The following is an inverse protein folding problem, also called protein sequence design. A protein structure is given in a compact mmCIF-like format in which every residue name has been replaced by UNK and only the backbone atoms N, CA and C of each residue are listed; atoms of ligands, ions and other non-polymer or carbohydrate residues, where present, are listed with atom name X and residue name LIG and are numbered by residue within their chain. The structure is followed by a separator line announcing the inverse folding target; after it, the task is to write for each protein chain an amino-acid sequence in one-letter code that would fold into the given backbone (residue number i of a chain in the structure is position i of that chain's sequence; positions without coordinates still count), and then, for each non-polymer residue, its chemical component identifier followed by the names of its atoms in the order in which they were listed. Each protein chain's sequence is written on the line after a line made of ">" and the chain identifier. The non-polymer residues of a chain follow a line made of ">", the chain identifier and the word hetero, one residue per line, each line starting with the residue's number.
data_IF_005857179016
#
_entry.id   IF_005857179016
#
_cell.length_a   1.000
_cell.length_b   1.000
_cell.length_c   1.000
_cell.angle_alpha   90.00
_cell.angle_beta   90.00
_cell.angle_gamma   90.00
#
_symmetry.space_group_name_H-M   'P 1'
#
loop_
_entity.id
_entity.type
_entity.pdbx_description
1 polymer ?
#
# COMPACT_ATOMS: atom_id res chain seq x y z
N UNK A 1 -20.20 14.09 -13.17
CA UNK A 1 -19.05 13.64 -13.77
C UNK A 1 -19.15 12.16 -13.58
N UNK A 2 -18.80 11.18 -15.04
CA UNK A 2 -18.80 10.03 -14.95
C UNK A 2 -18.14 9.47 -13.90
N UNK A 3 -17.97 8.42 -12.80
CA UNK A 3 -17.18 8.46 -12.29
C UNK A 3 -16.63 6.52 -12.78
N UNK A 4 -15.12 6.33 -12.89
CA UNK A 4 -15.08 5.26 -13.65
C UNK A 4 -14.20 4.01 -11.77
N UNK A 5 -15.66 3.21 -12.14
CA UNK A 5 -15.24 2.06 -10.84
C UNK A 5 -14.24 0.87 -11.11
N UNK A 6 -13.59 1.25 -10.18
CA UNK A 6 -12.14 0.02 -10.12
C UNK A 6 -12.19 -0.88 -9.33
N UNK A 7 -13.54 -0.95 -9.33
CA UNK A 7 -13.98 -2.71 -8.48
C UNK A 7 -14.90 -3.39 -9.00
N UNK A 8 -14.56 -4.34 -8.85
CA UNK A 8 -15.80 -5.44 -9.99
C UNK A 8 -16.79 -6.01 -8.57
N UNK A 9 -16.96 -5.26 -7.58
CA UNK A 9 -17.57 -5.28 -6.77
C UNK A 9 -18.53 -3.76 -5.86
N UNK A 10 -19.51 -4.07 -5.75
CA UNK A 10 -20.47 -2.52 -5.39
C UNK A 10 -21.18 -2.48 -4.97
N UNK A 11 -21.35 -1.65 -3.90
CA UNK A 11 -22.37 -1.94 -2.63
C UNK A 11 -22.79 -0.30 -2.69
N UNK A 12 -24.29 -0.27 -2.21
CA UNK A 12 -24.60 1.15 -2.01
C UNK A 12 -24.13 0.93 -0.15
N UNK A 13 -24.17 3.03 0.21
CA UNK A 13 -24.39 2.98 1.56
C UNK A 13 -25.24 2.56 2.56
N UNK A 14 -26.32 1.91 1.51
CA UNK A 14 -27.80 1.77 2.57
C UNK A 14 -27.24 0.19 3.16
N UNK A 15 -26.95 -0.34 1.95
CA UNK A 15 -26.24 -2.11 2.00
C UNK A 15 -25.33 -2.08 3.08
N UNK A 16 -24.38 -1.27 2.93
CA UNK A 16 -23.49 -1.30 3.48
C UNK A 16 -23.57 -0.70 5.32
N UNK A 17 -24.50 -0.09 5.57
CA UNK A 17 -24.94 0.28 6.67
C UNK A 17 -25.98 -0.72 7.25
N UNK A 18 -26.95 -1.29 6.27
CA UNK A 18 -27.40 -3.08 7.03
C UNK A 18 -26.79 -3.92 7.28
N UNK A 19 -25.44 -4.29 6.56
CA UNK A 19 -24.78 -5.35 7.39
C UNK A 19 -23.31 -5.33 6.69
N UNK A 20 -22.67 -4.11 7.29
CA UNK A 20 -20.90 -4.58 6.79
C UNK A 20 -20.30 -5.58 6.69
N UNK A 21 -20.76 -6.85 7.33
CA UNK A 21 -19.76 -7.47 7.57
C UNK A 21 -20.40 -8.74 6.04
N UNK A 22 -21.58 -8.62 5.58
CA UNK A 22 -21.98 -9.15 4.55
C UNK A 22 -21.72 -8.17 2.97
N UNK A 23 -21.34 -6.85 2.80
CA UNK A 23 -20.69 -6.69 1.67
C UNK A 23 -19.27 -6.71 1.76
N UNK A 24 -18.47 -7.12 3.05
CA UNK A 24 -16.91 -7.43 2.78
C UNK A 24 -17.20 -8.59 2.15
N UNK A 25 -17.60 -9.93 3.10
CA UNK A 25 -17.46 -11.14 2.77
C UNK A 25 -17.71 -11.41 1.37
N UNK A 26 -18.93 -10.95 1.04
CA UNK A 26 -19.56 -11.28 -0.51
C UNK A 26 -18.34 -10.59 -1.87
N UNK A 27 -17.56 -10.09 -1.66
CA UNK A 27 -16.01 -9.25 -2.19
C UNK A 27 -15.03 -10.33 -2.19
N UNK A 28 -15.05 -11.21 -0.92
CA UNK A 28 -13.76 -12.45 -1.19
C UNK A 28 -12.59 -11.70 -1.20
N UNK A 29 -12.25 -10.66 -0.27
CA UNK A 29 -11.63 -10.26 0.22
C UNK A 29 -10.73 -8.99 -1.30
N UNK A 30 -11.45 -9.03 -2.02
CA UNK A 30 -11.74 -7.47 -3.20
C UNK A 30 -11.73 -6.35 -2.28
N UNK A 31 -11.74 -5.16 -2.88
CA UNK A 31 -12.37 -3.75 -2.57
C UNK A 31 -13.37 -3.52 -2.78
N UNK A 32 -14.51 -3.37 -2.24
CA UNK A 32 -15.64 -2.38 -2.96
C UNK A 32 -15.94 -1.52 -3.20
N UNK A 33 -16.18 -0.79 -4.14
CA UNK A 33 -17.06 0.45 -4.57
C UNK A 33 -17.82 0.93 -3.92
N UNK A 34 -18.20 1.88 -3.17
CA UNK A 34 -19.39 2.46 -2.03
C UNK A 34 -20.19 3.07 -2.79
N UNK A 35 -21.44 3.30 -3.13
CA UNK A 35 -22.22 4.39 -3.94
C UNK A 35 -23.17 4.66 -3.00
N UNK A 36 -22.85 6.17 -3.31
CA UNK A 36 -24.13 7.22 -2.55
C UNK A 36 -24.66 8.13 -3.75
N UNK A 37 -26.06 7.92 -4.38
CA UNK A 37 -27.12 8.14 -5.02
C UNK A 37 -26.33 7.94 -6.09
N UNK A 38 -26.27 6.70 -6.67
CA UNK A 38 -25.59 5.92 -7.45
C UNK A 38 -24.18 6.77 -7.94
N UNK A 39 -23.58 7.63 -7.23
CA UNK A 39 -22.20 8.12 -7.49
C UNK A 39 -21.08 7.08 -6.57
N UNK A 40 -19.95 6.77 -6.99
CA UNK A 40 -19.04 6.32 -6.12
C UNK A 40 -18.54 7.10 -5.46
N UNK A 41 -18.47 7.07 -3.56
CA UNK A 41 -18.03 8.05 -2.70
C UNK A 41 -16.59 7.46 -2.36
N UNK A 42 -16.59 6.62 -1.85
CA UNK A 42 -15.73 5.47 -1.50
C UNK A 42 -15.08 4.26 -1.86
N UNK A 43 -14.35 3.46 -1.44
CA UNK A 43 -13.77 2.23 -1.36
C UNK A 43 -13.51 1.89 -0.36
N UNK A 44 -14.39 0.49 -0.02
CA UNK A 44 -13.52 -0.63 1.24
C UNK A 44 -13.03 -1.51 1.15
N UNK A 45 -11.86 -1.15 0.99
CA UNK A 45 -10.82 -2.45 1.42
C UNK A 45 -10.78 -2.57 2.84
N UNK A 46 -10.17 -3.95 1.89
CA UNK A 46 -10.43 -5.14 3.46
C UNK A 46 -8.85 -5.01 4.14
N UNK A 47 -8.28 -4.94 5.33
CA UNK A 47 -7.47 -4.69 6.39
C UNK A 47 -6.15 -5.31 5.45
N UNK A 48 -5.64 -6.51 5.27
CA UNK A 48 -5.23 -7.48 4.45
C UNK A 48 -4.64 -6.69 2.83
N UNK A 49 -5.72 -6.12 2.32
CA UNK A 49 -5.36 -5.78 1.03
C UNK A 49 -4.91 -4.68 1.46
N UNK A 50 -5.35 -3.48 2.39
CA UNK A 50 -4.97 -2.43 2.95
C UNK A 50 -2.88 -2.20 2.98
N UNK A 51 -2.97 -3.61 4.11
CA UNK A 51 -1.28 -3.33 4.41
C UNK A 51 -0.16 -3.93 3.27
N UNK A 52 -1.22 -4.36 1.91
CA UNK A 52 -0.36 -4.80 1.27
C UNK A 52 0.25 -3.47 0.05
N UNK A 53 -1.24 -2.86 0.22
CA UNK A 53 -0.72 -1.83 -0.82
C UNK A 53 -0.14 -0.96 0.13
N UNK A 54 0.16 -0.79 0.85
CA UNK A 54 0.88 0.05 1.79
C UNK A 54 2.43 -0.29 1.58
N UNK A 55 2.58 -1.57 1.92
CA UNK A 55 3.72 -2.58 1.75
C UNK A 55 4.48 -1.87 0.16
N UNK A 56 3.87 -2.06 -0.51
CA UNK A 56 4.01 -1.53 -1.76
C UNK A 56 4.37 -0.03 -2.42
N UNK A 57 4.14 0.44 -1.57
CA UNK A 57 4.26 2.31 -1.52
C UNK A 57 5.20 2.20 -1.13
N UNK A 58 5.59 1.86 -0.26
CA UNK A 58 6.63 1.64 0.86
C UNK A 58 8.21 1.07 0.03
N UNK A 59 8.27 0.40 -0.45
CA UNK A 59 8.66 -0.85 -1.46
C UNK A 59 9.07 0.52 -2.56
N UNK A 60 8.53 0.92 -3.40
CA UNK A 60 8.69 1.82 -4.09
C UNK A 60 9.27 3.42 -3.93
N UNK A 61 8.86 3.76 -2.52
CA UNK A 61 9.58 5.12 -2.00
C UNK A 61 11.07 4.59 -1.58
N UNK A 62 11.57 3.12 -1.44
CA UNK A 62 12.59 3.01 -1.02
C UNK A 62 13.35 2.44 -1.96
N UNK A 63 12.95 1.93 -3.22
CA UNK A 63 13.66 1.93 -4.95
C UNK A 63 14.10 3.00 -5.25
N UNK A 64 13.20 4.14 -5.13
CA UNK A 64 13.49 5.98 -5.61
C UNK A 64 14.62 6.56 -4.60
N UNK A 65 14.76 5.58 -3.66
CA UNK A 65 15.90 6.31 -2.52
C UNK A 65 16.96 5.68 -3.32
N UNK A 66 16.87 4.43 -3.20
CA UNK A 66 18.22 3.79 -3.84
C UNK A 66 18.43 3.98 -4.87
N UNK A 67 17.73 4.62 -5.84
CA UNK A 67 18.16 4.75 -7.30
C UNK A 67 18.63 6.37 -7.42
N UNK A 68 18.22 6.91 -6.54
CA UNK A 68 18.99 8.48 -5.96
C UNK A 68 20.52 8.43 -5.87
N UNK A 69 20.78 7.56 -5.00
CA UNK A 69 22.40 7.09 -4.44
C UNK A 69 22.91 6.06 -5.32
N UNK A 70 22.46 5.56 -6.12
CA UNK A 70 23.14 4.62 -7.03
C UNK A 70 23.90 5.08 -7.87
N UNK A 71 24.31 6.32 -8.44
CA UNK A 71 24.79 7.22 -9.26
C UNK A 71 26.49 7.79 -8.42
N UNK A 72 26.88 7.52 -7.30
CA UNK A 72 27.91 7.66 -6.54
C UNK A 72 29.02 6.37 -6.62
N UNK A 73 30.17 6.93 -6.26
CA UNK A 73 31.46 6.07 -6.88
C UNK A 73 31.67 5.08 -6.07
N UNK A 74 30.82 3.92 -6.07
CA UNK A 74 31.12 2.61 -5.08
C UNK A 74 32.56 1.98 -4.61
N UNK A 75 32.78 2.39 -3.30
CA UNK A 75 34.04 1.41 -3.13
C UNK A 75 33.66 0.02 -2.38
N UNK A 76 34.70 -1.13 -2.96
CA UNK A 76 34.39 -2.46 -2.61
C UNK A 76 35.34 -2.20 -1.08
N UNK A 77 34.41 -3.00 -0.27
CA UNK A 77 34.51 -3.12 1.40
C UNK A 77 34.02 -4.35 1.62
N UNK A 78 34.84 -4.75 2.52
CA UNK A 78 34.54 -5.96 3.21
C UNK A 78 33.81 -6.06 4.22
N UNK A 79 32.60 -6.96 4.78
CA UNK A 79 31.69 -6.50 6.03
C UNK A 79 32.77 -6.82 7.54
N UNK A 80 33.41 -7.20 7.50
CA UNK A 80 34.87 -6.64 8.63
C UNK A 80 35.31 -5.34 9.06
N UNK A 81 35.65 -5.20 7.29
CA UNK A 81 36.11 -3.53 7.60
C UNK A 81 34.74 -2.44 7.96
N UNK A 82 33.70 -2.49 7.03
CA UNK A 82 32.55 -1.56 7.96
C UNK A 82 32.70 -2.56 9.38
N UNK A 83 32.46 -3.35 10.18
CA UNK A 83 32.09 -3.80 11.68
C UNK A 83 33.20 -2.50 11.97
N UNK A 84 34.86 -2.66 11.68
CA UNK A 84 35.55 -1.76 12.30
C UNK A 84 35.56 0.02 12.47
N UNK A 85 34.80 -0.03 11.19
CA UNK A 85 34.21 1.53 11.54
C UNK A 85 33.27 2.04 12.35
N UNK A 86 32.39 1.33 12.23
CA UNK A 86 31.19 1.71 13.28
C UNK A 86 31.89 1.52 14.43
N UNK A 87 32.62 0.59 15.07
CA UNK A 87 32.97 0.62 16.46
C UNK A 87 34.04 1.94 16.64
N UNK A 88 34.57 2.30 15.32
CA UNK A 88 35.41 3.52 15.76
C UNK A 88 35.09 5.15 16.07
N UNK A 89 33.96 5.15 15.14
CA UNK A 89 32.91 6.01 15.22
C UNK A 89 32.19 6.29 16.27
N UNK A 90 31.89 5.29 17.93
CA UNK A 90 31.47 4.75 19.06
C UNK A 90 31.81 5.53 19.81
N UNK A 91 33.23 5.69 20.00
CA UNK A 91 34.03 6.36 21.02
C UNK A 91 34.59 7.66 20.88
#
# INVERSE_FOLDING_TARGET
>A
MNHIIHSRFVASVSELKKNPTAVVQNAFGEAVAILNRNNPEFYCVPAAMYERMMDLIEDQELIKLAEQVDTDETVKVSINELRARVLKNSS
#
